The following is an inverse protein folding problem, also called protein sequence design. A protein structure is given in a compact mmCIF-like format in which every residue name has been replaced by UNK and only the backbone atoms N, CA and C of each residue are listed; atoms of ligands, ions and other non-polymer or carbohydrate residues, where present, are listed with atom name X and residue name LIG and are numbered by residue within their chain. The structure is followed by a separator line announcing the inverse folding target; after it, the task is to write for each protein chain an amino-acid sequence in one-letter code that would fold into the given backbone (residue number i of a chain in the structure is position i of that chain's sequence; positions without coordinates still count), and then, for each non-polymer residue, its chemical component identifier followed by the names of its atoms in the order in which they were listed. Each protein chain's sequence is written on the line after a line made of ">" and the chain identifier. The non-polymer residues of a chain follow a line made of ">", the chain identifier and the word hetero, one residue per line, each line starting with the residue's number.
data_IF_602376727122
#
_entry.id   IF_602376727122
#
_cell.length_a   1.000
_cell.length_b   1.000
_cell.length_c   1.000
_cell.angle_alpha   90.00
_cell.angle_beta   90.00
_cell.angle_gamma   90.00
#
_symmetry.space_group_name_H-M   'P 1'
#
loop_
_entity.id
_entity.type
_entity.pdbx_description
1 polymer ?
#
# COMPACT_ATOMS: atom_id res chain seq x y z
N UNK A 1 16.36 -3.53 15.59
CA UNK A 1 15.27 -3.46 14.82
C UNK A 1 14.63 -1.67 14.87
N UNK A 2 15.02 -0.56 14.09
CA UNK A 2 14.23 0.60 14.28
C UNK A 2 13.09 0.44 14.83
N UNK A 3 12.22 1.17 15.19
CA UNK A 3 10.78 1.25 15.90
C UNK A 3 10.12 2.19 14.64
N UNK A 4 9.06 2.07 14.46
CA UNK A 4 8.35 1.97 13.18
C UNK A 4 7.83 3.56 13.66
N UNK A 5 8.04 4.01 14.71
CA UNK A 5 8.08 5.61 14.86
C UNK A 5 9.28 6.31 14.58
N UNK A 6 10.63 5.89 14.41
CA UNK A 6 12.09 6.44 14.01
C UNK A 6 11.81 6.10 13.02
N UNK A 7 11.22 5.30 12.23
CA UNK A 7 11.28 5.08 10.41
C UNK A 7 10.34 6.23 9.87
N UNK A 8 9.35 6.45 10.52
CA UNK A 8 8.43 7.90 10.08
C UNK A 8 9.13 8.70 10.47
N UNK A 9 9.58 9.14 11.67
CA UNK A 9 10.25 10.64 11.93
C UNK A 9 11.55 10.63 10.71
N UNK A 10 12.59 9.85 10.73
CA UNK A 10 13.31 9.95 9.51
C UNK A 10 13.25 9.69 8.55
N UNK A 11 11.92 9.45 7.63
CA UNK A 11 11.44 10.10 6.66
C UNK A 11 11.07 11.56 6.51
N UNK A 12 10.19 11.63 7.93
CA UNK A 12 9.69 13.22 7.93
C UNK A 12 11.40 14.02 7.85
N UNK A 13 12.37 13.95 8.44
CA UNK A 13 13.03 14.91 8.48
C UNK A 13 14.11 14.74 7.12
N UNK A 14 13.98 13.34 6.27
CA UNK A 14 14.18 13.49 5.07
C UNK A 14 14.02 14.35 4.29
N UNK A 15 12.26 13.91 4.14
CA UNK A 15 11.53 15.15 3.36
C UNK A 15 11.57 16.17 3.39
N UNK A 16 11.70 16.68 4.25
CA UNK A 16 12.14 18.14 5.07
C UNK A 16 13.09 19.01 4.48
N UNK A 17 14.48 17.90 4.85
CA UNK A 17 15.39 18.25 4.15
C UNK A 17 15.30 18.73 2.84
N UNK A 18 15.11 17.56 1.89
CA UNK A 18 14.76 17.17 0.65
C UNK A 18 14.29 18.88 0.11
N UNK A 19 13.18 19.15 0.65
CA UNK A 19 12.27 20.45 0.34
C UNK A 19 13.21 21.77 0.86
N UNK A 20 14.06 21.70 1.86
CA UNK A 20 14.55 22.61 1.74
C UNK A 20 15.80 23.16 0.94
N UNK A 21 16.46 21.97 0.46
CA UNK A 21 17.36 22.03 -0.23
C UNK A 21 17.02 22.55 -1.36
N UNK A 22 15.61 22.11 -1.83
CA UNK A 22 15.17 22.78 -3.25
C UNK A 22 14.86 24.18 -3.07
N UNK A 23 14.21 24.46 -1.65
CA UNK A 23 13.93 25.83 -1.48
C UNK A 23 15.59 26.73 -1.79
N UNK A 24 16.68 26.31 -0.97
CA UNK A 24 17.58 26.85 -0.94
C UNK A 24 18.52 26.92 -2.26
N UNK A 25 18.78 26.01 -3.74
CA UNK A 25 19.06 26.41 -4.29
C UNK A 25 17.87 26.98 -6.03
N UNK A 26 16.69 27.19 -5.60
CA UNK A 26 15.78 28.14 -6.15
C UNK A 26 16.27 29.85 -5.83
N UNK A 27 16.45 29.69 -4.55
CA UNK A 27 17.01 31.53 -4.00
C UNK A 27 17.89 31.60 -4.66
N UNK A 28 19.32 30.66 -4.75
CA UNK A 28 20.25 31.15 -5.31
C UNK A 28 20.53 31.04 -7.28
N UNK A 29 19.39 30.73 -7.84
CA UNK A 29 19.33 30.45 -8.91
C UNK A 29 18.35 32.55 -9.12
N UNK A 30 17.73 32.49 -8.26
CA UNK A 30 16.98 33.79 -8.28
C UNK A 30 17.42 34.77 -8.18
N UNK A 31 18.93 34.46 -7.13
CA UNK A 31 19.78 35.81 -6.93
C UNK A 31 20.95 36.53 -8.02
N UNK A 32 20.82 35.33 -9.12
CA UNK A 32 21.61 35.59 -10.68
C UNK A 32 20.91 36.04 -11.47
N UNK A 33 19.68 36.68 -11.22
CA UNK A 33 18.95 37.47 -12.39
C UNK A 33 19.22 39.00 -11.60
N UNK A 34 19.46 39.96 -13.11
CA UNK A 34 19.82 41.30 -13.02
C UNK A 34 18.61 42.26 -12.28
N UNK A 35 18.79 43.35 -11.18
CA UNK A 35 17.90 43.65 -10.62
C UNK A 35 16.74 44.61 -11.71
N UNK A 36 15.64 43.98 -11.74
CA UNK A 36 14.37 45.29 -11.38
C UNK A 36 12.87 44.77 -11.73
N UNK A 37 12.10 44.61 -11.19
CA UNK A 37 10.73 45.47 -10.92
C UNK A 37 10.01 44.28 -9.86
N UNK A 38 9.41 45.36 -8.69
CA UNK A 38 8.59 44.93 -7.39
C UNK A 38 7.27 44.47 -7.73
N UNK A 39 7.08 43.60 -8.01
CA UNK A 39 5.46 42.60 -8.01
C UNK A 39 5.42 41.58 -8.56
N UNK A 40 6.23 40.62 -8.24
CA UNK A 40 5.88 39.28 -8.20
C UNK A 40 6.04 38.26 -6.78
N UNK A 41 4.63 38.18 -6.32
CA UNK A 41 4.49 37.09 -5.02
C UNK A 41 4.70 35.96 -5.78
N UNK A 42 6.38 35.74 -5.22
CA UNK A 42 6.70 34.11 -5.29
C UNK A 42 5.37 33.09 -4.82
N UNK A 43 4.58 32.93 -4.51
CA UNK A 43 3.94 32.05 -4.62
C UNK A 43 4.12 31.08 -5.27
N UNK A 44 5.28 30.28 -5.06
CA UNK A 44 5.40 29.04 -5.98
C UNK A 44 4.25 28.34 -6.28
N UNK A 45 3.15 28.73 -7.07
CA UNK A 45 2.47 27.64 -7.74
C UNK A 45 2.92 26.20 -7.99
N UNK A 46 2.70 25.12 -7.18
CA UNK A 46 3.14 24.20 -7.33
C UNK A 46 3.68 23.34 -8.72
N UNK A 47 4.19 23.39 -9.11
CA UNK A 47 4.40 22.64 -10.97
C UNK A 47 3.32 21.20 -10.70
N UNK A 48 2.93 21.41 -11.79
CA UNK A 48 2.17 20.25 -11.53
C UNK A 48 3.08 18.45 -11.12
N UNK A 49 4.17 18.83 -11.81
CA UNK A 49 4.91 17.66 -12.05
C UNK A 49 5.34 17.01 -9.77
N UNK A 50 5.44 18.29 -9.33
CA UNK A 50 5.64 18.12 -8.27
C UNK A 50 3.98 17.66 -7.45
N UNK A 51 3.17 17.54 -7.75
CA UNK A 51 2.00 17.59 -7.28
C UNK A 51 1.45 15.62 -7.35
N UNK A 52 1.77 15.42 -8.38
CA UNK A 52 1.83 14.08 -9.27
C UNK A 52 2.60 13.35 -8.41
N UNK A 53 4.12 13.70 -8.37
CA UNK A 53 5.05 13.13 -7.52
C UNK A 53 4.89 12.99 -5.90
N UNK A 54 4.48 14.13 -5.42
CA UNK A 54 3.72 13.89 -4.25
C UNK A 54 2.76 12.46 -3.81
N UNK A 55 1.91 12.90 -4.93
CA UNK A 55 0.45 11.92 -5.14
C UNK A 55 1.05 10.25 -5.11
N UNK A 56 1.90 10.12 -5.85
CA UNK A 56 2.80 8.96 -6.34
C UNK A 56 3.49 8.37 -5.16
N UNK A 57 4.11 9.25 -4.31
CA UNK A 57 4.72 8.74 -3.39
C UNK A 57 3.75 8.60 -2.00
N UNK A 58 2.48 8.88 -1.74
CA UNK A 58 1.73 8.58 -0.75
C UNK A 58 0.93 7.38 -0.69
N UNK A 59 0.77 7.81 -2.48
CA UNK A 59 0.00 6.43 -3.38
C UNK A 59 0.50 4.88 -2.91
N UNK A 60 1.81 5.31 -3.33
CA UNK A 60 2.83 3.80 -3.06
C UNK A 60 2.82 3.08 -2.01
N UNK A 61 3.20 4.66 -0.74
CA UNK A 61 3.45 4.01 0.58
C UNK A 61 2.36 3.25 1.00
N UNK A 62 0.97 3.82 1.03
CA UNK A 62 -0.30 3.32 1.92
C UNK A 62 -0.54 2.17 1.05
N UNK A 63 -0.02 1.63 -0.53
CA UNK A 63 -0.69 0.69 -0.84
C UNK A 63 0.57 -0.60 -0.18
N UNK A 64 1.96 0.11 -0.60
CA UNK A 64 2.59 -1.16 0.23
C UNK A 64 2.44 -1.08 1.50
N UNK A 65 1.73 -0.23 2.83
CA UNK A 65 1.44 -0.48 3.96
C UNK A 65 -0.05 -0.78 4.63
N UNK A 66 -0.86 -1.20 3.28
CA UNK A 66 -2.10 -1.60 3.40
C UNK A 66 -1.95 -3.16 3.98
N UNK A 67 -1.42 -3.79 3.46
CA UNK A 67 -1.16 -5.67 3.56
C UNK A 67 -0.78 -5.66 5.21
N UNK A 68 0.45 -5.28 5.79
CA UNK A 68 0.65 -4.46 7.19
C UNK A 68 -0.16 -4.25 7.94
N UNK A 69 -1.13 -3.05 7.99
CA UNK A 69 -1.85 -2.66 8.18
C UNK A 69 -3.51 -3.74 8.60
N UNK A 70 -3.88 -4.41 7.93
CA UNK A 70 -4.61 -5.55 7.66
C UNK A 70 -4.18 -6.60 8.41
N UNK A 71 -2.76 -6.96 8.56
CA UNK A 71 -2.39 -8.68 9.45
C UNK A 71 -2.39 -7.86 10.67
N UNK A 72 -2.03 -6.75 11.12
CA UNK A 72 -1.36 -6.14 12.28
C UNK A 72 -2.80 -6.58 13.54
N UNK A 73 -4.15 -6.26 12.48
CA UNK A 73 -5.27 -6.95 13.88
C UNK A 73 -4.97 -8.48 14.81
N UNK A 74 -4.80 -7.96 15.96
CA UNK A 74 -4.58 -8.69 17.06
C UNK A 74 -6.03 -9.39 17.48
N UNK A 75 -7.00 -9.20 16.96
CA UNK A 75 -8.33 -9.90 16.54
C UNK A 75 -8.18 -10.68 15.66
N UNK A 76 -8.25 -12.03 15.36
CA UNK A 76 -8.06 -13.01 14.24
C UNK A 76 -9.66 -13.01 13.69
N UNK A 77 -10.16 -12.52 12.97
CA UNK A 77 -10.96 -12.56 12.25
C UNK A 77 -11.92 -13.60 12.10
N UNK A 78 -11.01 -15.00 12.40
CA UNK A 78 -11.38 -15.89 12.32
C UNK A 78 -10.99 -16.90 13.78
N UNK A 79 -11.67 -17.40 14.58
CA UNK A 79 -11.29 -18.10 16.15
C UNK A 79 -10.88 -19.35 15.21
N UNK A 80 -9.66 -19.67 15.51
CA UNK A 80 -8.56 -20.72 15.31
C UNK A 80 -9.24 -22.44 15.94
N UNK A 81 -10.28 -22.02 16.99
CA UNK A 81 -10.91 -23.06 18.18
C UNK A 81 -12.13 -23.06 17.65
N UNK A 82 -12.98 -22.66 17.02
CA UNK A 82 -14.27 -22.64 16.12
C UNK A 82 -14.05 -23.16 14.24
N UNK A 83 -14.84 -24.43 14.22
CA UNK A 83 -14.71 -24.60 12.95
C UNK A 83 -15.05 -23.65 12.28
N UNK A 84 -14.43 -23.14 10.91
CA UNK A 84 -14.60 -22.07 10.36
C UNK A 84 -16.17 -22.01 9.58
N UNK A 85 -16.84 -21.04 9.13
CA UNK A 85 -18.09 -20.90 9.28
C UNK A 85 -18.37 -21.58 7.90
N UNK A 86 -19.69 -22.41 7.53
CA UNK A 86 -19.84 -23.62 6.76
C UNK A 86 -19.79 -22.66 5.42
N UNK A 87 -19.84 -21.60 4.67
CA UNK A 87 -19.88 -20.43 3.65
C UNK A 87 -17.91 -20.39 3.27
N UNK A 88 -17.27 -20.64 4.03
CA UNK A 88 -15.66 -21.03 4.17
C UNK A 88 -15.19 -22.13 4.02
N UNK A 89 -16.11 -23.38 4.12
CA UNK A 89 -15.66 -24.64 4.40
C UNK A 89 -16.70 -25.26 3.34
N UNK A 90 -17.70 -25.23 2.73
CA UNK A 90 -18.67 -25.43 1.50
C UNK A 90 -18.37 -25.05 0.76
N UNK A 91 -16.74 -25.54 0.25
CA UNK A 91 -16.66 -26.29 -1.02
C UNK A 91 -17.74 -26.91 -1.20
N UNK A 92 -18.84 -26.82 -2.35
CA UNK A 92 -19.96 -27.32 -3.10
C UNK A 92 -19.50 -28.84 -3.40
N UNK A 93 -20.65 -30.13 -3.43
CA UNK A 93 -20.23 -31.11 -3.52
C UNK A 93 -19.18 -31.89 -4.02
N UNK A 94 -18.06 -30.85 -4.95
CA UNK A 94 -17.28 -31.07 -5.87
C UNK A 94 -16.24 -30.32 -5.34
N UNK A 95 -15.54 -30.45 -3.96
CA UNK A 95 -14.28 -29.83 -4.27
C UNK A 95 -13.16 -30.54 -4.98
N UNK A 96 -12.82 -29.89 -6.23
CA UNK A 96 -11.33 -30.31 -7.08
C UNK A 96 -10.47 -31.11 -6.31
N UNK A 97 -10.92 -32.71 -6.66
CA UNK A 97 -9.39 -33.69 -6.94
C UNK A 97 -9.73 -34.15 -8.16
N UNK A 98 -8.88 -33.54 -8.72
CA UNK A 98 -8.38 -33.52 -10.38
C UNK A 98 -8.84 -35.29 -10.64
N UNK A 99 -9.59 -35.96 -10.17
CA UNK A 99 -10.15 -37.28 -10.33
C UNK A 99 -11.53 -37.08 -11.10
N UNK A 100 -11.63 -37.63 -12.18
CA UNK A 100 -12.71 -37.88 -13.29
C UNK A 100 -13.33 -38.94 -12.74
N UNK A 101 -13.47 -39.27 -11.47
CA UNK A 101 -14.19 -40.52 -11.02
C UNK A 101 -14.09 -40.60 -9.59
N UNK A 102 -15.42 -40.55 -8.86
CA UNK A 102 -16.24 -41.31 -9.43
C UNK A 102 -17.67 -40.39 -8.77
N UNK A 103 -18.76 -39.98 -9.79
CA UNK A 103 -19.73 -39.80 -9.50
C UNK A 103 -20.82 -41.33 -9.32
N UNK A 104 -21.98 -41.55 -8.34
CA UNK A 104 -22.38 -42.83 -8.39
C UNK A 104 -22.41 -43.45 -9.51
N UNK A 105 -21.86 -44.37 -10.35
CA UNK A 105 -22.00 -45.01 -11.26
C UNK A 105 -23.22 -45.77 -11.06
N UNK A 106 -24.20 -46.07 -12.15
CA UNK A 106 -25.31 -46.61 -12.05
C UNK A 106 -25.24 -48.21 -11.74
N UNK A 107 -23.75 -48.73 -11.63
CA UNK A 107 -23.32 -50.32 -11.78
C UNK A 107 -22.97 -50.45 -10.30
N UNK A 108 -24.08 -51.84 -9.60
CA UNK A 108 -24.28 -52.34 -8.63
C UNK A 108 -22.40 -53.46 -8.67
N UNK A 109 -21.35 -53.20 -7.77
CA UNK A 109 -20.32 -53.94 -7.67
C UNK A 109 -20.56 -55.02 -6.61
N UNK A 110 -21.29 -56.55 -7.12
CA UNK A 110 -21.11 -57.09 -5.46
C UNK A 110 -19.93 -57.19 -5.01
N UNK A 111 -20.47 -56.99 -3.58
CA UNK A 111 -19.34 -57.07 -2.22
C UNK A 111 -19.04 -58.12 -2.33
N UNK A 112 -18.13 -59.11 -2.49
CA UNK A 112 -17.38 -59.94 -1.69
C UNK A 112 -17.23 -60.25 -0.12
#
# INVERSE_FOLDING_TARGET
>A
MKSVKEQIAGFIDLLRDSVYQTQSRLGFIESSRPPHIPNASFAMAPSRNIIVATGLVVFASAGLAFPFYMASSKKPVIDPTKPLPPQATFRGPYINTGSRDVGPDHRTYPKK
#
